data_IF_951273767947
#
_entry.id   IF_951273767947
#
_cell.length_a   1.000
_cell.length_b   1.000
_cell.length_c   1.000
_cell.angle_alpha   90.00
_cell.angle_beta   90.00
_cell.angle_gamma   90.00
#
_symmetry.space_group_name_H-M   'P 1'
#
loop_
_entity.id
_entity.type
_entity.pdbx_description
1 polymer ?
#
# COMPACT_ATOMS: atom_id res chain seq x y z
N UNK A 1 15.27 6.25 15.69
CA UNK A 1 15.11 6.89 14.84
C UNK A 1 13.89 6.64 13.85
N UNK A 2 12.97 6.17 14.36
CA UNK A 2 11.31 5.97 13.72
C UNK A 2 10.69 7.42 13.93
N UNK A 3 10.44 8.08 14.79
CA UNK A 3 9.80 9.24 15.07
C UNK A 3 9.06 10.30 14.30
N UNK A 4 10.40 9.92 13.70
CA UNK A 4 10.17 11.71 13.18
C UNK A 4 9.50 11.47 11.42
N UNK A 5 8.51 10.07 11.24
CA UNK A 5 7.78 9.93 9.97
C UNK A 5 6.55 10.30 10.51
N UNK A 6 6.30 10.43 11.62
CA UNK A 6 4.87 10.15 12.34
C UNK A 6 4.68 11.81 12.73
N UNK A 7 5.02 12.78 12.66
CA UNK A 7 5.75 14.09 13.00
C UNK A 7 4.57 15.17 12.02
N UNK A 8 4.01 15.29 10.84
CA UNK A 8 3.67 15.39 10.13
C UNK A 8 2.26 15.70 10.34
N UNK A 9 2.05 15.39 10.97
CA UNK A 9 0.29 14.91 11.03
C UNK A 9 -0.04 16.10 12.85
N UNK A 10 -0.67 16.76 12.45
CA UNK A 10 -1.61 17.53 14.24
C UNK A 10 -2.10 16.23 14.49
N UNK A 11 -2.54 16.43 16.19
CA UNK A 11 -3.18 15.16 17.02
C UNK A 11 -4.05 14.39 16.26
N UNK A 12 -3.52 13.46 15.82
CA UNK A 12 -3.71 12.45 14.81
C UNK A 12 -3.80 11.11 15.32
N UNK A 13 -4.87 10.50 15.18
CA UNK A 13 -5.37 9.08 16.08
C UNK A 13 -4.18 8.21 15.09
N UNK A 14 -3.58 7.66 15.92
CA UNK A 14 -2.64 6.59 15.59
C UNK A 14 -3.46 4.97 15.08
N UNK A 15 -2.87 5.02 14.10
CA UNK A 15 -3.24 3.73 13.60
C UNK A 15 -3.49 2.49 14.81
N UNK A 16 -4.10 1.74 15.31
CA UNK A 16 -4.26 0.42 16.18
C UNK A 16 -3.27 -0.42 14.76
N UNK A 17 -2.87 -1.48 15.93
CA UNK A 17 -1.52 -2.53 14.67
C UNK A 17 -3.43 -3.66 13.95
N UNK A 18 -4.23 -3.43 14.36
CA UNK A 18 -5.38 -4.39 13.53
C UNK A 18 -5.26 -3.05 12.25
N UNK A 19 -5.93 -2.06 12.73
CA UNK A 19 -5.55 -1.11 11.27
C UNK A 19 -4.47 -1.30 10.37
N UNK A 20 -2.98 -0.70 11.08
CA UNK A 20 -2.23 -1.34 10.16
C UNK A 20 -1.93 -2.30 9.17
N UNK A 21 -2.45 -3.34 9.93
CA UNK A 21 -2.55 -4.76 9.36
C UNK A 21 -3.61 -4.85 7.50
N UNK A 22 -4.42 -4.23 8.27
CA UNK A 22 -5.44 -3.95 7.27
C UNK A 22 -5.34 -3.36 5.94
N UNK A 23 -4.48 -1.87 6.16
CA UNK A 23 -3.68 -1.33 5.23
C UNK A 23 -2.70 -2.00 4.44
N UNK A 24 -1.65 -2.87 5.16
CA UNK A 24 -0.97 -3.72 4.27
C UNK A 24 -1.75 -4.81 3.80
N UNK A 25 -2.70 -5.24 4.34
CA UNK A 25 -2.96 -6.55 3.03
C UNK A 25 -3.86 -5.88 2.20
N UNK A 26 -4.84 -5.03 2.46
CA UNK A 26 -5.33 -4.28 1.27
C UNK A 26 -4.54 -4.19 0.31
N UNK A 27 -3.12 -3.37 0.96
CA UNK A 27 -2.47 -2.70 -0.44
C UNK A 27 -1.46 -3.48 -1.60
N UNK A 28 -1.64 -5.20 -0.36
CA UNK A 28 -0.73 -5.72 -1.10
C UNK A 28 -1.69 -6.62 -2.31
N UNK A 29 -2.73 -7.09 -1.57
CA UNK A 29 -4.18 -7.91 -2.88
C UNK A 29 -4.47 -6.89 -4.14
N UNK A 30 -4.55 -5.46 -3.74
CA UNK A 30 -4.69 -4.36 -5.13
C UNK A 30 -3.81 -4.29 -5.58
N UNK A 31 -2.24 -4.68 -5.47
CA UNK A 31 -0.98 -4.29 -6.33
C UNK A 31 -0.77 -5.39 -6.87
N UNK A 32 -1.20 -6.82 -6.56
CA UNK A 32 -1.49 -7.98 -6.97
C UNK A 32 -2.33 -7.81 -8.27
N UNK A 33 -3.50 -8.00 -7.64
CA UNK A 33 -4.77 -7.94 -8.99
C UNK A 33 -4.37 -6.95 -9.77
N UNK A 34 -3.89 -5.19 -9.61
CA UNK A 34 -3.51 -4.96 -10.70
C UNK A 34 -2.46 -4.95 -11.55
N UNK A 35 -1.24 -5.89 -10.98
CA UNK A 35 0.01 -5.97 -11.87
C UNK A 35 -0.44 -7.24 -12.47
N UNK A 36 -1.32 -8.58 -12.27
CA UNK A 36 -1.60 -9.58 -13.02
C UNK A 36 -2.89 -9.18 -14.11
N UNK A 37 -3.83 -7.98 -14.00
CA UNK A 37 -4.71 -8.32 -14.80
C UNK A 37 -4.63 -6.56 -15.39
N UNK A 38 -3.65 -5.73 -15.36
CA UNK A 38 -4.19 -4.32 -16.16
C UNK A 38 -2.60 -4.30 -16.62
N UNK A 39 -2.64 -3.81 -18.01
CA UNK A 39 -1.64 -3.71 -18.77
C UNK A 39 -1.83 -1.44 -18.76
N UNK A 40 -1.28 -0.95 -18.06
CA UNK A 40 -1.19 0.52 -17.79
C UNK A 40 0.41 0.81 -17.28
N UNK A 41 0.66 2.25 -17.82
CA UNK A 41 1.86 2.83 -17.25
C UNK A 41 1.30 2.88 -15.91
N UNK A 42 3.10 2.49 -14.99
CA UNK A 42 3.34 2.60 -13.65
C UNK A 42 2.29 3.54 -12.76
N UNK A 43 2.61 4.78 -12.96
CA UNK A 43 2.09 6.04 -12.52
C UNK A 43 0.31 6.34 -12.56
N UNK A 44 0.26 5.54 -13.69
CA UNK A 44 -1.74 5.43 -13.45
C UNK A 44 -1.88 4.32 -12.84
N UNK A 45 -1.18 3.25 -13.11
CA UNK A 45 -1.75 2.39 -12.05
C UNK A 45 -1.61 2.53 -10.17
N UNK A 46 -0.22 2.98 -10.08
CA UNK A 46 -0.48 4.01 -9.06
C UNK A 46 -1.87 4.47 -8.33
N UNK A 47 -1.94 5.72 -9.50
CA UNK A 47 -3.12 6.41 -9.03
C UNK A 47 -4.66 5.46 -8.49
N UNK A 48 -4.74 4.39 -9.71
CA UNK A 48 -5.80 3.85 -9.01
C UNK A 48 -6.02 3.02 -7.86
N UNK A 49 -4.62 2.29 -7.83
CA UNK A 49 -4.49 1.58 -6.83
C UNK A 49 -4.73 2.26 -5.33
N UNK A 50 -4.05 3.63 -5.30
CA UNK A 50 -4.46 4.23 -4.33
C UNK A 50 -5.60 4.60 -4.06
N UNK A 51 -6.57 4.83 -5.32
CA UNK A 51 -7.87 4.93 -4.88
C UNK A 51 -8.65 4.05 -4.50
N UNK A 52 -8.48 2.54 -4.84
CA UNK A 52 -9.15 1.48 -4.62
C UNK A 52 -8.86 1.04 -3.54
N UNK A 53 -7.84 1.21 -3.36
CA UNK A 53 -7.34 0.66 -1.74
C UNK A 53 -8.08 1.89 -0.66
N UNK A 54 -7.62 3.18 -0.61
CA UNK A 54 -8.28 3.92 -0.24
C UNK A 54 -9.94 3.74 -0.32
N UNK A 55 -10.68 3.20 -0.88
CA UNK A 55 -12.47 3.16 -0.96
C UNK A 55 -12.24 1.99 -0.16
N UNK A 56 -11.59 0.56 -0.41
CA UNK A 56 -11.80 -0.14 0.46
C UNK A 56 -11.49 -0.25 1.91
N UNK A 57 -10.53 0.41 2.31
CA UNK A 57 -10.43 1.11 3.66
C UNK A 57 -11.33 1.44 4.74
N UNK A 58 -12.19 3.11 3.47
CA UNK A 58 -13.25 3.38 3.82
C UNK A 58 -14.21 2.95 4.22
N UNK A 59 -14.56 1.48 3.28
CA UNK A 59 -15.76 0.72 2.88
C UNK A 59 -15.50 0.13 4.20
N UNK A 60 -14.36 -0.44 5.11
CA UNK A 60 -13.96 -1.04 6.60
C UNK A 60 -14.29 -0.37 7.33
N UNK A 61 -14.49 1.30 7.02
CA UNK A 61 -14.29 1.85 8.61
C UNK A 61 -12.98 2.67 8.92
N UNK A 62 -12.03 1.90 8.14
CA UNK A 62 -10.32 2.38 8.66
C UNK A 62 -9.92 4.07 7.46
N UNK A 63 -10.52 4.86 8.42
CA UNK A 63 -10.05 6.21 7.54
C UNK A 63 -8.58 6.35 8.10
N UNK A 64 -7.67 6.64 7.03
CA UNK A 64 -6.47 6.87 6.87
C UNK A 64 -6.27 8.10 5.76
N UNK A 65 -5.16 8.74 5.79
CA UNK A 65 -4.70 9.96 5.10
C UNK A 65 -4.02 9.19 3.67
N UNK A 66 -4.14 9.41 2.34
CA UNK A 66 -4.25 8.81 0.99
C UNK A 66 -2.61 8.76 1.35
N UNK A 67 -1.80 9.50 1.70
CA UNK A 67 -0.52 9.58 1.81
C UNK A 67 0.06 7.99 1.97
N UNK A 68 -0.29 7.79 3.22
CA UNK A 68 -0.25 6.20 3.92
C UNK A 68 -0.44 5.18 3.17
N UNK A 69 -1.88 5.48 2.43
CA UNK A 69 -1.92 4.13 1.62
C UNK A 69 -1.32 4.60 0.26
N UNK A 70 -0.85 5.78 -0.30
CA UNK A 70 0.46 5.74 -1.43
C UNK A 70 2.18 5.07 -0.74
N UNK A 71 2.42 4.74 0.38
CA UNK A 71 2.94 4.52 1.01
C UNK A 71 2.96 3.08 1.16
N UNK A 72 1.83 2.62 1.41
CA UNK A 72 1.82 0.90 1.63
C UNK A 72 1.71 0.30 0.09
N UNK A 73 1.38 1.08 -0.69
CA UNK A 73 1.20 0.45 -2.49
C UNK A 73 2.68 0.73 -2.95
N UNK A 74 3.46 1.25 -2.54
CA UNK A 74 4.69 1.63 -2.60
C UNK A 74 5.86 0.69 -2.05
N UNK A 75 5.56 0.38 -0.89
CA UNK A 75 6.32 -0.69 0.29
C UNK A 75 5.60 -2.43 -0.81
N UNK A 76 4.46 -2.26 -1.19
CA UNK A 76 3.87 -3.39 -1.27
C UNK A 76 4.58 -4.02 -2.89
N UNK A 77 4.45 -3.17 -4.05
CA UNK A 77 5.33 -2.74 -4.88
C UNK A 77 6.42 -3.70 -4.87
N UNK A 78 7.86 -2.73 -4.19
CA UNK A 78 9.09 -2.99 -3.94
C UNK A 78 9.43 -4.46 -3.14
N UNK A 79 8.50 -5.15 -2.58
CA UNK A 79 8.55 -6.71 -1.96
C UNK A 79 8.37 -7.93 -3.13
N UNK A 80 7.30 -7.64 -3.78
CA UNK A 80 6.45 -7.70 -4.89
C UNK A 80 8.30 -8.33 -5.83
N UNK A 81 8.45 -7.02 -6.09
CA UNK A 81 9.93 -6.92 -6.97
C UNK A 81 10.97 -7.75 -6.43
N UNK A 82 11.31 -7.39 -5.18
CA UNK A 82 12.54 -8.13 -4.44
C UNK A 82 12.05 -9.57 -4.25
N UNK A 83 11.03 -10.42 -4.07
CA UNK A 83 10.44 -11.80 -4.44
C UNK A 83 10.94 -11.85 -5.94
N UNK A 84 10.22 -11.80 -6.86
CA UNK A 84 10.61 -11.98 -8.29
C UNK A 84 11.80 -12.43 -8.55
N UNK A 85 12.61 -11.22 -8.07
CA UNK A 85 13.71 -11.02 -8.16
C UNK A 85 14.86 -12.58 -7.69
N UNK A 86 14.39 -12.79 -6.56
CA UNK A 86 14.62 -13.83 -5.61
C UNK A 86 14.83 -15.12 -6.22
N UNK A 87 13.44 -15.40 -6.92
CA UNK A 87 13.03 -16.26 -8.01
C UNK A 87 13.63 -16.66 -9.01
N UNK A 88 14.56 -15.67 -9.76
CA UNK A 88 14.64 -15.48 -10.89
C UNK A 88 16.44 -16.13 -11.21
N UNK A 89 17.34 -15.85 -9.80
CA UNK A 89 18.29 -16.08 -9.47
C UNK A 89 18.60 -17.17 -8.71
N UNK A 90 17.89 -18.27 -8.65
CA UNK A 90 17.75 -20.50 -8.20
C UNK A 90 16.78 -20.69 -9.28
N UNK A 91 17.99 -20.50 -10.34
CA UNK A 91 17.19 -22.11 -11.22
C UNK A 91 18.31 -23.49 -10.94
#
# INVERSE_FOLDING_TARGET
MFDRLFSLFGPGKRLSFDEIRSVQAIADQVVLALEQTMKMPGPQKKALAVQVATSLLADGGIRVPAQVVDTAIEASVRVMNLLEHRESNHP
#
